data_IF_327829461329
#
_entry.id   IF_327829461329
#
_cell.length_a   1.000
_cell.length_b   1.000
_cell.length_c   1.000
_cell.angle_alpha   90.00
_cell.angle_beta   90.00
_cell.angle_gamma   90.00
#
_symmetry.space_group_name_H-M   'P 1'
#
loop_
_entity.id
_entity.type
_entity.pdbx_description
1 polymer ?
#
# COMPACT_ATOMS: atom_id res chain seq x y z
N UNK A 1 10.49 -43.22 25.54
CA UNK A 1 11.68 -43.62 24.89
C UNK A 1 12.14 -42.58 23.46
N UNK A 2 13.14 -42.13 23.79
CA UNK A 2 13.46 -40.83 22.80
C UNK A 2 14.04 -41.64 21.63
N UNK A 3 13.05 -40.96 20.60
CA UNK A 3 13.56 -41.39 18.85
C UNK A 3 14.51 -40.74 18.96
N UNK A 4 16.54 -41.38 18.70
CA UNK A 4 17.02 -40.69 17.86
C UNK A 4 16.79 -40.74 16.58
N UNK A 5 16.22 -39.79 16.07
CA UNK A 5 15.87 -40.00 14.32
C UNK A 5 17.57 -39.30 13.75
N UNK A 6 18.32 -40.32 13.45
CA UNK A 6 19.87 -40.38 13.38
C UNK A 6 19.36 -40.23 11.79
N UNK A 7 18.32 -39.72 10.94
CA UNK A 7 18.64 -39.74 9.51
C UNK A 7 17.86 -37.92 9.37
N UNK A 8 16.49 -37.59 10.70
CA UNK A 8 16.07 -36.64 10.32
C UNK A 8 15.96 -35.84 11.37
N UNK A 9 15.92 -34.93 11.82
CA UNK A 9 16.37 -33.99 13.26
C UNK A 9 14.69 -32.91 13.40
N UNK A 10 13.70 -33.98 13.86
CA UNK A 10 12.72 -32.74 13.71
C UNK A 10 12.83 -31.81 14.61
N UNK A 11 13.55 -31.62 15.70
CA UNK A 11 13.49 -30.09 16.30
C UNK A 11 14.54 -28.85 14.95
N UNK A 12 15.38 -29.68 14.17
CA UNK A 12 15.73 -28.59 13.51
C UNK A 12 14.97 -28.35 12.15
N UNK A 13 14.05 -29.54 12.15
CA UNK A 13 13.19 -29.14 10.49
C UNK A 13 12.07 -28.02 11.63
N UNK A 14 12.17 -28.13 13.06
CA UNK A 14 10.86 -27.24 13.41
C UNK A 14 11.15 -26.00 13.65
N UNK A 15 12.17 -25.70 13.95
CA UNK A 15 13.60 -24.44 14.17
C UNK A 15 13.55 -23.53 12.68
N UNK A 16 13.78 -24.48 11.50
CA UNK A 16 13.76 -24.13 10.19
C UNK A 16 12.54 -23.92 9.91
N UNK A 17 11.78 -24.61 9.98
CA UNK A 17 10.30 -23.86 9.83
C UNK A 17 10.03 -22.71 10.13
N UNK A 18 10.34 -22.58 11.67
CA UNK A 18 10.05 -21.64 12.70
C UNK A 18 10.86 -19.98 12.18
N UNK A 19 12.38 -20.29 11.30
CA UNK A 19 13.00 -19.72 11.12
C UNK A 19 12.48 -19.05 9.66
N UNK A 20 11.55 -19.74 8.40
CA UNK A 20 11.53 -19.33 7.01
C UNK A 20 9.93 -18.25 7.99
N UNK A 21 9.37 -18.71 8.54
CA UNK A 21 8.38 -18.11 8.69
C UNK A 21 8.52 -15.99 9.28
N UNK A 22 9.75 -16.62 10.31
CA UNK A 22 10.47 -15.29 10.73
C UNK A 22 11.10 -14.38 9.50
N UNK A 23 11.15 -15.28 8.84
CA UNK A 23 12.03 -14.63 7.74
C UNK A 23 11.04 -14.03 6.45
N UNK A 24 9.26 -14.55 6.21
CA UNK A 24 9.03 -13.99 5.52
C UNK A 24 8.25 -12.55 6.27
N UNK A 25 7.97 -13.06 7.58
CA UNK A 25 7.81 -11.75 8.34
C UNK A 25 8.25 -10.35 8.54
N UNK A 26 9.88 -10.82 8.51
CA UNK A 26 10.93 -10.13 7.99
C UNK A 26 10.51 -9.37 6.80
N UNK A 27 10.57 -10.05 5.57
CA UNK A 27 10.64 -9.19 4.76
C UNK A 27 9.61 -8.64 4.29
N UNK A 28 8.18 -8.79 4.81
CA UNK A 28 7.42 -8.03 4.96
C UNK A 28 7.82 -6.91 5.32
N UNK A 29 7.90 -6.35 6.43
CA UNK A 29 8.42 -5.06 7.67
C UNK A 29 9.25 -4.79 6.47
N UNK A 30 10.66 -5.21 5.95
CA UNK A 30 11.26 -4.49 4.95
C UNK A 30 10.54 -3.72 3.83
N UNK A 31 9.61 -4.56 3.00
CA UNK A 31 8.81 -4.32 2.24
C UNK A 31 8.11 -3.09 2.42
N UNK A 32 7.54 -3.28 3.54
CA UNK A 32 6.77 -1.96 4.32
C UNK A 32 7.83 -0.28 4.84
N UNK A 33 8.54 -0.69 5.65
CA UNK A 33 9.57 0.01 5.50
C UNK A 33 10.17 0.66 4.23
N UNK A 34 10.24 -0.06 3.19
CA UNK A 34 10.95 0.52 2.19
C UNK A 34 10.31 1.94 1.44
N UNK A 35 8.73 0.64 1.13
CA UNK A 35 7.61 1.50 0.61
C UNK A 35 7.15 2.36 1.26
N UNK A 36 6.89 3.02 2.66
CA UNK A 36 6.46 3.91 3.52
C UNK A 36 4.77 3.59 3.35
N UNK A 37 4.67 2.29 3.17
CA UNK A 37 2.99 2.19 2.95
C UNK A 37 2.65 0.58 3.83
N UNK A 38 1.74 1.18 4.98
CA UNK A 38 1.39 -0.06 5.05
C UNK A 38 0.65 -1.41 4.93
N UNK A 39 -0.24 -0.93 4.13
CA UNK A 39 -0.82 -2.12 3.27
C UNK A 39 0.32 -1.58 1.42
N UNK A 40 0.74 -3.20 1.54
CA UNK A 40 1.54 -3.01 0.01
C UNK A 40 1.26 -4.14 -0.57
N UNK A 41 0.06 -5.22 -0.72
CA UNK A 41 -0.20 -6.05 -1.25
C UNK A 41 -1.41 -7.26 -1.10
N UNK A 42 -1.31 -7.58 -2.06
CA UNK A 42 -2.51 -8.71 -1.71
C UNK A 42 -2.98 -9.55 -0.14
N UNK A 43 -1.64 -9.85 -0.13
CA UNK A 43 -1.26 -10.22 1.01
C UNK A 43 -1.81 -10.28 2.76
N UNK A 44 -1.47 -8.73 2.16
CA UNK A 44 -2.38 -7.87 3.66
C UNK A 44 -3.80 -8.15 3.62
N UNK A 45 -4.39 -8.36 2.84
CA UNK A 45 -6.14 -8.42 2.77
C UNK A 45 -6.31 -7.58 1.59
N UNK A 46 -7.05 -8.48 0.71
CA UNK A 46 -7.87 -8.14 -0.60
C UNK A 46 -9.03 -6.81 -0.37
N UNK A 47 -9.80 -6.88 0.46
CA UNK A 47 -10.36 -5.87 1.40
C UNK A 47 -9.60 -4.31 1.43
N UNK A 48 -8.44 -4.49 2.45
CA UNK A 48 -7.98 -3.17 2.76
C UNK A 48 -7.09 -2.59 1.47
N UNK A 49 -6.69 -3.37 0.63
CA UNK A 49 -6.12 -3.09 -0.54
C UNK A 49 -7.08 -2.29 -1.37
N UNK A 50 -8.24 -3.11 -1.31
CA UNK A 50 -8.99 -2.49 -2.87
C UNK A 50 -9.67 -1.04 -1.76
N UNK A 51 -9.97 -1.05 -0.82
CA UNK A 51 -10.35 0.80 -0.42
C UNK A 51 -9.31 2.22 -0.34
N UNK A 52 -7.66 1.38 0.20
CA UNK A 52 -6.69 1.86 -0.26
C UNK A 52 -6.77 2.68 -1.84
N UNK A 53 -6.69 1.50 -2.50
CA UNK A 53 -6.93 1.79 -4.11
C UNK A 53 -8.12 2.99 -4.98
N UNK A 54 -9.06 2.75 -3.95
CA UNK A 54 -10.66 3.65 -3.84
C UNK A 54 -10.12 5.05 -3.73
N UNK A 55 -9.56 4.55 -1.95
CA UNK A 55 -8.74 6.26 -1.48
C UNK A 55 -8.19 6.69 -2.46
N UNK A 56 -7.27 6.32 -3.27
CA UNK A 56 -6.28 7.09 -4.00
C UNK A 56 -6.72 7.26 -5.10
N UNK A 57 -7.97 7.03 -5.63
CA UNK A 57 -8.75 7.08 -6.80
C UNK A 57 -9.16 8.21 -6.58
N UNK A 58 -9.93 8.73 -5.52
CA UNK A 58 -10.80 9.64 -4.95
C UNK A 58 -10.09 10.45 -4.53
N UNK A 59 -8.55 10.67 -4.35
CA UNK A 59 -7.99 11.92 -4.18
C UNK A 59 -7.79 12.26 -5.65
N UNK A 60 -7.01 11.33 -6.47
CA UNK A 60 -6.85 11.75 -8.21
C UNK A 60 -7.79 12.74 -8.41
N UNK A 61 -9.49 12.27 -8.53
CA UNK A 61 -10.44 12.67 -9.01
C UNK A 61 -10.95 14.11 -8.11
N UNK A 62 -10.83 14.41 -6.77
CA UNK A 62 -10.42 15.31 -6.38
C UNK A 62 -9.26 16.42 -6.89
N UNK A 63 -8.42 16.27 -6.69
CA UNK A 63 -7.35 17.03 -7.51
C UNK A 63 -7.19 17.47 -8.52
N UNK A 64 -7.56 16.84 -10.06
CA UNK A 64 -8.93 16.97 -11.25
C UNK A 64 -9.69 17.75 -10.46
N UNK A 65 -10.49 17.97 -9.95
CA UNK A 65 -11.75 18.82 -9.60
C UNK A 65 -11.28 19.64 -9.38
N UNK A 66 -10.29 20.07 -8.48
CA UNK A 66 -9.65 21.09 -7.48
C UNK A 66 -9.12 22.08 -9.12
N UNK A 67 -8.33 21.61 -10.24
CA UNK A 67 -7.91 22.21 -11.03
C UNK A 67 -8.41 22.76 -11.71
N UNK A 68 -9.74 22.21 -12.51
CA UNK A 68 -10.82 22.28 -13.02
C UNK A 68 -11.84 23.74 -12.66
N UNK A 69 -11.93 23.53 -11.26
CA UNK A 69 -12.48 24.66 -10.65
C UNK A 69 -11.55 26.07 -10.78
N UNK A 70 -10.24 25.97 -10.20
CA UNK A 70 -8.92 26.91 -10.23
C UNK A 70 -9.15 27.40 -12.66
N UNK A 71 -9.71 26.42 -13.16
CA UNK A 71 -9.16 27.20 -14.70
C UNK A 71 -10.60 27.70 -14.85
N UNK A 72 -11.60 27.48 -14.44
CA UNK A 72 -13.13 27.81 -14.49
C UNK A 72 -13.56 29.59 -13.74
N UNK A 73 -12.59 29.42 -12.44
CA UNK A 73 -12.41 31.16 -11.98
C UNK A 73 -11.67 31.62 -12.58
N UNK A 74 -10.39 31.07 -13.48
CA UNK A 74 -10.14 32.29 -14.17
C UNK A 74 -10.25 32.65 -16.01
N UNK A 75 -11.47 31.40 -16.43
CA UNK A 75 -12.39 32.16 -17.01
C UNK A 75 -13.75 32.89 -16.63
N UNK A 76 -13.71 32.67 -15.27
CA UNK A 76 -14.77 33.66 -15.01
C UNK A 76 -13.92 35.07 -14.83
N UNK A 77 -12.96 35.20 -14.20
CA UNK A 77 -12.13 36.38 -13.77
C UNK A 77 -11.74 37.61 -15.98
N UNK A 78 -11.29 36.31 -16.44
CA UNK A 78 -11.21 37.04 -18.14
C UNK A 78 -12.44 37.54 -18.85
N UNK A 79 -13.45 37.16 -18.26
CA UNK A 79 -14.86 37.44 -19.19
C UNK A 79 -15.15 38.60 -18.17
N UNK A 80 -14.58 38.98 -16.79
CA UNK A 80 -15.33 39.86 -15.81
C UNK A 80 -14.29 41.19 -16.18
N UNK A 81 -12.85 40.58 -16.66
CA UNK A 81 -12.11 41.87 -16.98
C UNK A 81 -12.57 42.06 -18.32
N UNK A 82 -12.90 41.41 -19.39
CA UNK A 82 -13.58 41.42 -20.74
C UNK A 82 -14.93 42.71 -20.50
N UNK A 83 -15.80 42.80 -19.55
CA UNK A 83 -16.91 43.11 -19.51
C UNK A 83 -16.69 44.54 -18.85
N UNK A 84 -15.78 44.51 -18.34
CA UNK A 84 -15.24 45.65 -17.36
C UNK A 84 -14.71 47.12 -18.38
N UNK A 85 -14.36 46.53 -19.46
CA UNK A 85 -13.54 47.25 -20.98
C UNK A 85 -15.09 47.77 -21.33
#
# INVERSE_FOLDING_TARGET
>A
MVALTINTNLASLNSQRVLELSRFQLRQSITRLASGVKIAGASDGVAELALSESIRSDVRALQQGSRNLNDGLALIRTAEAALND
#
